data_IF_942954888239
#
_entry.id   IF_942954888239
#
_cell.length_a   1.000
_cell.length_b   1.000
_cell.length_c   1.000
_cell.angle_alpha   90.00
_cell.angle_beta   90.00
_cell.angle_gamma   90.00
#
_symmetry.space_group_name_H-M   'P 1'
#
loop_
_entity.id
_entity.type
_entity.pdbx_description
1 polymer ?
#
# COMPACT_ATOMS: atom_id res chain seq x y z
N UNK A 1 17.10 6.77 14.70
CA UNK A 1 17.36 7.25 13.38
C UNK A 1 16.42 8.73 13.87
N UNK A 2 17.29 10.14 13.41
CA UNK A 2 16.44 11.07 13.34
C UNK A 2 16.15 11.41 11.60
N UNK A 3 14.94 11.79 11.31
CA UNK A 3 14.42 12.14 9.89
C UNK A 3 14.93 13.46 9.45
N UNK A 4 15.49 13.93 8.22
CA UNK A 4 15.84 15.60 7.90
C UNK A 4 14.45 16.15 8.20
N UNK A 5 13.15 15.98 7.42
CA UNK A 5 11.99 16.05 6.98
C UNK A 5 10.99 15.84 7.87
N UNK A 6 9.78 16.46 8.23
CA UNK A 6 8.99 16.07 8.77
C UNK A 6 7.83 15.27 8.28
N UNK A 7 7.18 14.19 8.00
CA UNK A 7 6.79 13.28 7.22
C UNK A 7 4.83 13.65 7.43
N UNK A 8 5.04 14.62 8.83
CA UNK A 8 3.93 14.85 9.21
C UNK A 8 2.66 13.78 9.96
N UNK A 9 3.65 12.84 10.43
CA UNK A 9 2.66 11.44 10.90
C UNK A 9 2.59 11.70 12.63
N UNK A 10 1.36 11.33 13.08
CA UNK A 10 0.79 11.24 14.19
C UNK A 10 1.96 10.49 15.13
N UNK A 11 1.74 11.13 16.08
CA UNK A 11 2.60 9.87 16.90
C UNK A 11 2.86 8.61 16.94
N UNK A 12 1.74 7.96 16.83
CA UNK A 12 1.38 6.44 16.69
C UNK A 12 1.22 5.50 15.84
N UNK A 13 1.56 6.72 14.77
CA UNK A 13 0.97 6.29 13.00
C UNK A 13 1.94 5.17 12.64
N UNK A 14 3.33 5.23 12.52
CA UNK A 14 4.06 4.55 12.01
C UNK A 14 4.72 3.37 13.23
N UNK A 15 4.08 3.27 13.82
CA UNK A 15 4.34 2.12 15.23
C UNK A 15 3.93 0.47 14.44
N UNK A 16 4.92 -0.12 14.67
CA UNK A 16 4.94 -1.55 13.66
C UNK A 16 5.51 -1.50 12.11
N UNK A 17 5.61 -0.46 11.28
CA UNK A 17 5.90 -0.52 9.78
C UNK A 17 7.37 -0.97 9.58
N UNK A 18 7.50 -1.30 9.10
CA UNK A 18 8.70 -2.11 8.36
C UNK A 18 9.54 -1.44 7.58
N UNK A 19 10.80 -1.21 8.30
CA UNK A 19 11.63 -0.50 7.47
C UNK A 19 12.47 -1.07 6.65
N UNK A 20 13.00 -0.66 4.88
CA UNK A 20 13.47 -1.53 4.59
C UNK A 20 14.90 -0.27 4.33
N UNK A 21 16.25 -0.24 3.84
CA UNK A 21 16.92 0.05 3.12
C UNK A 21 17.78 -0.29 2.15
N UNK A 22 17.73 0.76 1.52
CA UNK A 22 18.24 0.09 0.14
C UNK A 22 19.65 -1.07 -0.03
N UNK A 23 20.26 -1.62 0.96
CA UNK A 23 21.40 -2.49 1.44
C UNK A 23 20.41 -3.81 1.06
N UNK A 24 19.29 -4.44 1.11
CA UNK A 24 19.22 -5.77 0.67
C UNK A 24 18.84 -6.04 2.44
N UNK A 25 19.23 -5.57 3.41
CA UNK A 25 19.09 -6.13 4.98
C UNK A 25 17.62 -6.35 5.07
N UNK A 26 17.80 -7.25 6.58
CA UNK A 26 16.31 -7.33 6.63
C UNK A 26 15.38 -6.52 7.39
N UNK A 27 14.31 -6.13 7.01
CA UNK A 27 13.59 -5.02 7.10
C UNK A 27 13.87 -4.69 9.14
N UNK A 28 13.81 -3.60 9.44
CA UNK A 28 13.54 -3.30 10.86
C UNK A 28 12.33 -2.87 11.14
N UNK A 29 11.47 -2.63 12.60
CA UNK A 29 10.33 -2.92 12.75
C UNK A 29 10.61 -1.13 13.60
N UNK A 30 9.31 -0.74 12.84
CA UNK A 30 9.38 0.83 13.93
C UNK A 30 8.54 0.67 15.46
N UNK A 31 9.77 0.79 16.76
CA UNK A 31 9.01 0.64 17.71
C UNK A 31 8.26 1.81 18.39
N UNK A 32 8.91 3.15 17.78
CA UNK A 32 7.98 4.53 18.60
C UNK A 32 8.70 5.65 17.34
N UNK A 33 8.49 6.16 17.10
CA UNK A 33 7.76 7.81 16.69
C UNK A 33 7.53 8.82 17.01
N UNK A 34 8.68 9.95 17.37
CA UNK A 34 8.50 11.01 18.14
C UNK A 34 8.36 12.30 17.37
N UNK A 35 7.62 12.90 16.87
CA UNK A 35 7.18 13.96 15.94
C UNK A 35 7.70 15.48 16.62
N UNK A 36 8.04 15.81 17.40
CA UNK A 36 8.69 17.02 17.91
C UNK A 36 10.11 17.26 17.95
N UNK A 37 11.00 15.85 17.54
CA UNK A 37 12.08 15.60 17.60
C UNK A 37 12.77 15.37 16.34
N UNK A 38 11.73 14.53 15.47
CA UNK A 38 11.83 13.59 13.86
C UNK A 38 12.41 12.35 14.77
N UNK A 39 12.65 11.75 15.60
CA UNK A 39 13.20 10.44 16.08
C UNK A 39 12.34 9.17 15.55
N UNK A 40 12.59 7.96 15.23
CA UNK A 40 11.96 7.00 14.88
C UNK A 40 13.06 5.73 15.54
N UNK A 41 12.86 5.10 16.30
CA UNK A 41 12.85 3.76 17.17
C UNK A 41 13.02 2.90 16.48
N UNK A 42 13.57 1.91 16.37
CA UNK A 42 13.48 0.58 15.76
C UNK A 42 13.81 -1.04 16.62
N UNK A 43 13.32 -1.87 16.89
CA UNK A 43 14.05 -3.26 17.52
C UNK A 43 15.09 -3.29 16.95
N UNK A 44 15.99 -3.07 15.82
CA UNK A 44 17.41 -3.10 15.86
C UNK A 44 18.29 -1.47 15.06
N UNK A 45 19.35 -1.50 15.63
CA UNK A 45 20.28 -0.21 15.38
C UNK A 45 20.61 0.14 13.82
N UNK A 46 20.50 0.72 13.63
CA UNK A 46 21.46 1.21 12.45
C UNK A 46 22.83 1.17 11.93
N UNK A 47 23.07 0.54 11.38
CA UNK A 47 24.76 0.85 10.81
C UNK A 47 25.05 1.49 10.07
N UNK A 48 26.36 2.15 9.98
CA UNK A 48 27.15 3.13 9.85
C UNK A 48 26.72 3.33 7.87
N UNK A 49 26.42 1.53 7.02
CA UNK A 49 26.04 2.02 5.99
C UNK A 49 24.36 2.62 5.64
N UNK A 50 23.73 1.86 6.68
CA UNK A 50 22.49 2.78 6.57
C UNK A 50 22.13 3.90 6.95
N UNK A 51 22.82 4.28 7.24
CA UNK A 51 23.14 5.67 8.08
C UNK A 51 23.73 7.03 6.91
N UNK A 52 24.83 5.86 6.03
CA UNK A 52 24.81 6.79 4.58
C UNK A 52 23.76 6.81 3.41
N UNK A 53 22.84 5.67 3.88
CA UNK A 53 21.77 5.62 2.82
C UNK A 53 20.58 7.30 2.58
N UNK A 54 20.51 7.92 2.03
CA UNK A 54 20.04 8.92 2.02
C UNK A 54 18.54 9.15 2.03
N UNK A 55 17.66 7.66 2.16
CA UNK A 55 16.18 7.44 1.82
C UNK A 55 16.04 6.53 2.79
N UNK A 56 14.33 6.16 2.87
CA UNK A 56 14.24 4.60 3.87
C UNK A 56 13.19 4.45 3.12
N UNK A 57 12.57 3.40 3.01
CA UNK A 57 11.13 3.21 2.62
C UNK A 57 10.40 2.53 3.77
N UNK A 58 9.23 2.76 3.95
CA UNK A 58 8.19 2.35 5.44
C UNK A 58 7.44 1.66 4.49
N UNK A 59 7.07 -0.10 4.73
CA UNK A 59 5.94 -0.53 4.62
C UNK A 59 5.39 -0.60 5.85
N UNK A 60 3.90 -0.83 5.63
CA UNK A 60 2.59 -1.10 5.99
C UNK A 60 2.24 -2.50 5.88
N UNK A 61 1.59 -3.23 6.83
CA UNK A 61 1.02 -4.57 6.39
C UNK A 61 -0.24 -4.33 6.04
N UNK A 62 -0.95 -3.00 5.75
CA UNK A 62 -1.96 -2.42 5.27
C UNK A 62 -2.26 -2.38 3.90
N UNK A 63 -2.81 -2.61 2.95
CA UNK A 63 -3.68 -2.19 1.50
C UNK A 63 -3.39 -0.48 1.69
N UNK A 64 -3.06 -0.03 0.52
CA UNK A 64 -3.17 1.40 0.20
C UNK A 64 -4.20 2.22 0.66
N UNK A 65 -5.41 1.58 0.35
CA UNK A 65 -6.67 2.53 1.12
C UNK A 65 -7.22 2.61 2.24
N UNK A 66 -6.31 1.35 3.19
CA UNK A 66 -6.53 1.55 4.45
C UNK A 66 -5.55 2.08 5.17
N UNK A 67 -4.71 2.12 4.62
CA UNK A 67 -3.45 3.10 5.27
C UNK A 67 -3.51 4.63 4.98
N UNK A 68 -4.14 4.95 3.90
CA UNK A 68 -4.63 6.00 3.13
C UNK A 68 -6.05 6.76 4.50
N UNK A 69 -6.97 5.96 4.41
CA UNK A 69 -7.95 5.63 5.28
C UNK A 69 -7.51 6.22 7.07
N UNK A 70 -6.31 5.69 7.88
CA UNK A 70 -5.65 5.19 8.96
C UNK A 70 -5.08 6.61 9.00
N UNK A 71 -4.23 6.90 7.93
CA UNK A 71 -3.55 8.29 8.19
C UNK A 71 -4.68 9.75 8.34
N UNK A 72 -5.48 9.78 7.64
CA UNK A 72 -6.42 10.68 7.25
C UNK A 72 -7.10 11.17 8.92
N UNK A 73 -7.74 9.76 9.55
CA UNK A 73 -8.17 9.48 10.85
C UNK A 73 -7.10 10.36 11.74
N UNK A 74 -5.94 9.44 11.60
CA UNK A 74 -5.01 10.23 12.57
C UNK A 74 -4.55 11.54 12.68
N UNK A 75 -4.50 11.59 11.41
CA UNK A 75 -4.53 13.47 11.38
C UNK A 75 -5.19 14.17 11.82
N UNK A 76 -6.84 13.79 11.97
CA UNK A 76 -7.46 14.53 12.37
C UNK A 76 -7.60 14.26 13.84
N UNK A 77 -7.34 13.64 14.21
CA UNK A 77 -7.24 13.28 15.40
C UNK A 77 -8.35 12.38 15.99
N UNK A 78 -8.63 11.46 15.00
CA UNK A 78 -9.81 10.55 15.17
C UNK A 78 -9.38 9.16 15.30
N UNK A 79 -10.15 8.59 16.58
CA UNK A 79 -9.78 6.93 16.55
C UNK A 79 -10.77 6.39 15.79
N UNK A 80 -9.59 5.42 15.44
CA UNK A 80 -10.56 4.38 14.01
C UNK A 80 -11.70 3.98 14.31
N UNK A 81 -11.55 3.54 16.07
CA UNK A 81 -12.76 2.29 16.22
C UNK A 81 -13.90 3.85 16.90
N UNK A 82 -13.67 5.00 16.76
CA UNK A 82 -15.17 6.04 16.87
C UNK A 82 -15.48 6.42 16.18
N UNK A 83 -15.85 6.23 14.71
CA UNK A 83 -16.33 6.44 13.87
C UNK A 83 -16.58 5.17 12.75
N UNK A 84 -17.63 5.56 12.48
CA UNK A 84 -18.39 4.50 11.21
C UNK A 84 -17.77 5.45 10.05
N UNK A 85 -16.78 4.90 8.94
CA UNK A 85 -16.47 5.28 7.86
C UNK A 85 -16.51 4.45 6.63
N UNK A 86 -17.21 5.69 5.63
CA UNK A 86 -17.84 4.77 4.39
C UNK A 86 -17.07 5.28 3.56
N UNK A 87 -16.44 4.45 2.93
CA UNK A 87 -15.17 4.70 2.03
C UNK A 87 -15.45 4.21 0.40
N UNK A 88 -15.54 5.13 -0.76
CA UNK A 88 -15.78 4.99 -2.15
C UNK A 88 -14.15 5.03 -2.49
N UNK A 89 -14.13 3.51 -3.09
CA UNK A 89 -12.75 2.92 -3.69
C UNK A 89 -13.17 3.43 -5.30
N UNK A 90 -12.22 4.04 -6.01
CA UNK A 90 -12.08 3.47 -7.77
C UNK A 90 -10.82 3.32 -8.15
N UNK A 91 -10.87 2.09 -9.23
CA UNK A 91 -9.42 1.59 -9.49
C UNK A 91 -9.16 0.91 -10.63
N UNK A 92 -8.23 1.66 -11.04
CA UNK A 92 -7.48 0.46 -12.52
C UNK A 92 -7.73 -0.51 -12.43
N UNK A 93 -7.36 -1.40 -11.48
CA UNK A 93 -6.76 -2.30 -11.36
C UNK A 93 -7.10 -3.12 -12.56
N UNK A 94 -8.41 -3.67 -12.47
CA UNK A 94 -9.20 -4.41 -13.57
C UNK A 94 -8.50 -3.96 -15.01
N UNK A 95 -8.50 -2.77 -15.29
CA UNK A 95 -7.79 -2.72 -16.82
C UNK A 95 -6.32 -2.32 -16.67
N UNK A 96 -5.79 -2.39 -15.90
CA UNK A 96 -4.04 -2.69 -16.00
C UNK A 96 -3.98 -4.07 -16.46
N UNK A 97 -4.77 -5.04 -15.21
CA UNK A 97 -4.45 -6.53 -15.42
C UNK A 97 -4.54 -7.06 -17.00
N UNK A 98 -5.90 -6.29 -17.32
CA UNK A 98 -5.95 -6.22 -18.71
C UNK A 98 -5.17 -6.19 -19.93
N UNK A 99 -4.84 -4.95 -19.53
CA UNK A 99 -3.25 -4.16 -20.31
C UNK A 99 -1.99 -4.70 -20.32
N UNK A 100 -2.28 -5.66 -19.26
CA UNK A 100 -0.70 -6.59 -18.64
C UNK A 100 -0.93 -7.78 -19.24
N UNK A 101 -1.85 -8.14 -19.27
CA UNK A 101 -2.16 -9.72 -19.82
C UNK A 101 -2.21 -10.44 -18.00
N UNK A 102 -2.02 -9.54 -16.97
CA UNK A 102 -1.97 -10.38 -15.85
C UNK A 102 -3.29 -10.59 -15.07
N UNK A 103 -3.42 -11.66 -15.01
CA UNK A 103 -4.39 -12.14 -14.30
C UNK A 103 -5.12 -13.62 -14.20
N UNK A 104 -5.68 -14.20 -13.80
CA UNK A 104 -6.42 -15.54 -13.66
C UNK A 104 -6.80 -15.96 -15.18
N UNK A 105 -6.84 -17.15 -16.15
CA UNK A 105 -7.66 -17.23 -17.42
C UNK A 105 -8.71 -17.28 -16.82
N UNK A 106 -10.07 -16.65 -17.49
CA UNK A 106 -11.10 -16.91 -17.07
C UNK A 106 -11.48 -18.23 -18.24
N UNK A 107 -12.28 -18.83 -17.48
CA UNK A 107 -13.12 -20.07 -18.11
C UNK A 107 -14.42 -19.75 -18.61
N UNK A 108 -14.79 -20.06 -19.79
CA UNK A 108 -15.97 -19.46 -20.51
C UNK A 108 -16.61 -21.07 -20.82
N UNK A 109 -17.83 -20.94 -19.88
CA UNK A 109 -19.24 -22.43 -20.34
C UNK A 109 -20.06 -21.61 -21.68
N UNK A 110 -19.99 -22.72 -22.45
CA UNK A 110 -21.11 -22.36 -23.50
C UNK A 110 -21.44 -23.02 -23.94
N UNK A 111 -22.91 -23.60 -24.71
CA UNK A 111 -23.37 -24.77 -24.98
C UNK A 111 -22.86 -25.14 -26.36
N UNK A 112 -23.17 -26.47 -25.94
CA UNK A 112 -22.40 -27.16 -27.37
C UNK A 112 -23.01 -26.77 -28.61
N UNK A 113 -22.24 -26.66 -29.43
CA UNK A 113 -22.09 -25.65 -30.70
C UNK A 113 -22.39 -24.26 -31.11
N UNK A 114 -21.72 -23.77 -29.55
CA UNK A 114 -21.52 -22.14 -30.15
C UNK A 114 -20.01 -21.86 -29.35
N UNK A 115 -19.41 -22.87 -29.80
CA UNK A 115 -17.93 -22.25 -29.43
C UNK A 115 -17.31 -21.02 -29.89
N UNK A 116 -17.87 -20.70 -31.01
CA UNK A 116 -17.63 -19.42 -31.90
C UNK A 116 -18.38 -18.07 -31.53
N UNK A 117 -19.01 -17.90 -30.19
CA UNK A 117 -19.79 -17.28 -29.72
C UNK A 117 -18.83 -15.76 -29.63
N UNK A 118 -17.78 -16.22 -28.93
CA UNK A 118 -16.82 -14.69 -28.96
C UNK A 118 -16.13 -14.00 -29.84
N UNK A 119 -16.04 -14.78 -31.19
CA UNK A 119 -15.90 -14.20 -32.50
C UNK A 119 -16.66 -14.02 -32.95
N UNK A 120 -17.60 -13.98 -33.07
CA UNK A 120 -18.81 -13.88 -34.15
C UNK A 120 -20.03 -12.24 -33.17
N UNK A 121 -19.70 -12.51 -31.88
CA UNK A 121 -19.49 -10.90 -30.71
C UNK A 121 -21.44 -10.78 -30.98
N UNK A 122 -20.98 -9.43 -31.10
CA UNK A 122 -22.30 -8.69 -30.98
C UNK A 122 -23.20 -8.21 -32.27
N UNK A 123 -22.65 -9.14 -33.99
CA UNK A 123 -23.25 -9.02 -35.30
C UNK A 123 -23.94 -7.53 -35.21
N UNK A 124 -23.38 -6.79 -34.74
CA UNK A 124 -23.93 -5.27 -35.29
C UNK A 124 -23.00 -4.99 -36.52
N UNK A 125 -23.58 -5.00 -37.51
CA UNK A 125 -23.32 -4.32 -39.26
C UNK A 125 -23.54 -2.84 -39.07
N UNK A 126 -21.86 -2.10 -38.85
CA UNK A 126 -22.04 -0.98 -38.95
C UNK A 126 -21.71 -0.93 -40.29
#
# INVERSE_FOLDING_TARGET
>A
MALSEDPGWPKDFPIGFKIFTGSGKPSRRVLSWEPKSKILRTDQPFDKEDQRLGSIELHSDWEAPILGMRLILARSGIAPNSVRVRMRLATTRCTNALLEDSGRRPVLFVTSGFSDLLEIGDQRRT
#
